data_IF_752386604639
#
_entry.id   IF_752386604639
#
_cell.length_a   1.000
_cell.length_b   1.000
_cell.length_c   1.000
_cell.angle_alpha   90.00
_cell.angle_beta   90.00
_cell.angle_gamma   90.00
#
_symmetry.space_group_name_H-M   'P 1'
#
loop_
_entity.id
_entity.type
_entity.pdbx_description
1 polymer ?
#
# COMPACT_ATOMS: atom_id res chain seq x y z
N UNK A 1 4.97 -42.56 21.97
CA UNK A 1 4.13 -41.97 21.08
C UNK A 1 5.18 -41.96 19.93
N UNK A 2 5.73 -42.24 19.00
CA UNK A 2 6.39 -42.36 17.93
C UNK A 2 7.36 -41.26 17.46
N UNK A 3 8.96 -41.34 17.52
CA UNK A 3 9.80 -40.21 17.64
C UNK A 3 10.04 -40.90 15.99
N UNK A 4 10.41 -39.64 15.43
CA UNK A 4 11.41 -39.58 14.16
C UNK A 4 12.36 -38.98 14.39
N UNK A 5 12.95 -39.60 13.88
CA UNK A 5 15.02 -40.07 13.96
C UNK A 5 15.17 -39.64 12.46
N UNK A 6 15.42 -38.35 12.05
CA UNK A 6 15.86 -38.00 10.96
C UNK A 6 17.04 -38.75 10.70
N UNK A 7 17.24 -39.73 9.68
CA UNK A 7 18.15 -40.49 9.18
C UNK A 7 19.24 -39.18 8.37
N UNK A 8 20.21 -38.82 8.86
CA UNK A 8 21.02 -37.78 7.62
C UNK A 8 21.52 -39.09 7.02
N UNK A 9 21.43 -39.10 5.57
CA UNK A 9 22.34 -40.19 4.78
C UNK A 9 23.03 -39.18 4.02
N UNK A 10 24.57 -39.08 4.53
CA UNK A 10 25.53 -38.35 3.55
C UNK A 10 26.32 -39.23 2.67
N UNK A 11 25.88 -39.16 1.56
CA UNK A 11 26.65 -40.07 0.28
C UNK A 11 27.32 -38.73 -0.30
N UNK A 12 28.71 -39.13 0.28
CA UNK A 12 29.76 -38.25 -1.02
C UNK A 12 30.30 -39.57 -2.66
N UNK A 13 29.93 -38.41 -3.23
CA UNK A 13 30.27 -39.09 -4.36
C UNK A 13 30.46 -38.13 -5.43
N UNK A 14 31.04 -37.17 -5.32
CA UNK A 14 31.46 -36.16 -7.07
C UNK A 14 30.39 -34.78 -7.30
N UNK A 15 31.13 -33.76 -7.21
CA UNK A 15 30.60 -32.60 -8.15
C UNK A 15 29.44 -31.42 -7.70
N UNK A 16 29.59 -30.41 -7.20
CA UNK A 16 28.73 -29.20 -7.45
C UNK A 16 28.21 -28.31 -6.49
N UNK A 17 28.67 -27.30 -6.65
CA UNK A 17 28.52 -25.63 -5.99
C UNK A 17 27.45 -25.55 -5.23
N UNK A 18 26.94 -25.63 -4.28
CA UNK A 18 26.49 -23.76 -3.65
C UNK A 18 26.26 -24.18 -2.12
N UNK A 19 27.00 -22.85 -1.21
CA UNK A 19 27.01 -22.90 0.40
C UNK A 19 25.60 -22.32 0.22
N UNK A 20 24.88 -22.89 0.83
CA UNK A 20 23.25 -22.81 1.48
C UNK A 20 23.52 -21.68 2.47
N UNK A 21 23.49 -20.59 2.45
CA UNK A 21 23.24 -19.25 3.25
C UNK A 21 21.72 -19.09 3.94
N UNK A 22 21.82 -19.93 5.01
CA UNK A 22 20.18 -19.99 6.08
C UNK A 22 19.90 -18.49 6.39
N UNK A 23 19.12 -17.85 5.84
CA UNK A 23 18.96 -16.64 6.81
C UNK A 23 16.96 -17.41 7.24
N UNK A 24 16.97 -17.29 8.19
CA UNK A 24 16.04 -17.54 9.38
C UNK A 24 15.28 -16.12 9.82
N UNK A 25 14.01 -15.77 9.73
CA UNK A 25 13.25 -14.53 10.15
C UNK A 25 12.80 -13.70 9.36
N UNK A 26 11.28 -14.05 9.15
CA UNK A 26 10.25 -13.51 9.38
C UNK A 26 8.73 -14.09 8.70
N UNK A 27 8.29 -14.06 9.85
CA UNK A 27 6.61 -14.91 10.18
C UNK A 27 6.01 -14.37 8.60
N UNK A 28 6.13 -14.93 7.84
CA UNK A 28 5.08 -14.54 6.92
C UNK A 28 4.22 -15.29 6.78
N UNK A 29 3.05 -14.52 7.46
CA UNK A 29 1.75 -15.23 7.08
C UNK A 29 1.36 -15.09 5.54
N UNK A 30 1.18 -16.57 5.11
CA UNK A 30 0.92 -16.95 3.84
C UNK A 30 -0.33 -15.67 3.50
N UNK A 31 -0.46 -15.29 2.89
CA UNK A 31 -1.42 -14.09 2.23
C UNK A 31 -1.65 -14.78 1.31
N UNK A 32 -2.98 -15.86 1.48
CA UNK A 32 -3.44 -16.44 0.08
C UNK A 32 -3.46 -15.24 -0.85
N UNK A 33 -3.64 -15.30 -2.04
CA UNK A 33 -3.61 -14.44 -3.40
C UNK A 33 -3.16 -13.40 -3.13
N UNK A 34 -1.45 -13.07 -2.79
CA UNK A 34 -0.59 -12.62 -3.19
C UNK A 34 -0.69 -12.30 -4.72
N UNK A 35 -0.62 -11.09 -5.57
CA UNK A 35 -0.54 -10.60 -6.88
C UNK A 35 -1.88 -11.67 -7.62
N UNK A 36 -2.81 -11.30 -6.69
CA UNK A 36 -3.92 -11.51 -7.53
C UNK A 36 -5.04 -10.52 -6.94
N UNK A 37 -5.51 -10.08 -8.47
CA UNK A 37 -6.48 -8.48 -7.47
C UNK A 37 -7.66 -9.69 -7.48
N UNK A 38 -8.14 -8.21 -6.06
CA UNK A 38 -9.24 -8.76 -5.24
C UNK A 38 -10.27 -7.77 -5.73
N UNK A 39 -11.44 -7.63 -5.94
CA UNK A 39 -12.61 -7.17 -5.93
C UNK A 39 -13.60 -7.28 -4.88
N UNK A 40 -14.13 -5.86 -4.43
CA UNK A 40 -15.08 -5.61 -3.60
C UNK A 40 -16.34 -4.83 -3.82
N UNK A 41 -17.63 -5.25 -3.83
CA UNK A 41 -18.90 -4.70 -4.30
C UNK A 41 -20.00 -4.30 -3.02
N UNK A 42 -20.75 -4.02 -3.33
CA UNK A 42 -21.45 -3.03 -2.48
C UNK A 42 -21.47 -2.05 -1.60
N UNK A 43 -20.18 -1.37 -1.86
CA UNK A 43 -19.10 -0.72 -1.08
C UNK A 43 -20.15 0.65 -1.08
N UNK A 44 -20.57 1.28 0.73
CA UNK A 44 -20.69 2.88 0.58
C UNK A 44 -20.37 3.98 0.28
N UNK A 45 -21.01 4.85 -0.53
CA UNK A 45 -20.49 6.26 -0.88
C UNK A 45 -20.74 6.83 0.11
N UNK A 46 -20.98 6.81 1.27
CA UNK A 46 -21.78 8.03 2.45
C UNK A 46 -20.60 8.71 2.97
N UNK A 47 -20.96 10.19 2.79
CA UNK A 47 -19.79 10.89 4.06
C UNK A 47 -20.40 10.71 5.14
N UNK A 48 -19.49 10.67 5.83
CA UNK A 48 -19.51 10.49 7.74
C UNK A 48 -18.58 11.35 7.74
N UNK A 49 -19.40 12.23 9.67
CA UNK A 49 -18.61 13.68 9.81
C UNK A 49 -17.35 13.36 9.43
N UNK A 50 -16.44 14.27 9.90
CA UNK A 50 -14.87 14.49 10.34
C UNK A 50 -14.48 14.29 11.87
N UNK A 51 -13.73 13.31 12.27
CA UNK A 51 -13.45 12.71 13.13
C UNK A 51 -14.61 11.72 13.89
N UNK A 52 -15.28 10.87 12.88
CA UNK A 52 -16.06 9.83 13.03
C UNK A 52 -14.93 8.45 12.55
N UNK A 53 -14.59 7.10 13.03
CA UNK A 53 -14.13 6.40 13.14
C UNK A 53 -14.75 5.15 12.20
N UNK A 54 -14.46 4.75 10.69
CA UNK A 54 -14.72 3.84 9.82
C UNK A 54 -14.68 2.58 10.18
N UNK A 55 -15.76 1.53 10.56
CA UNK A 55 -14.68 -0.07 10.38
C UNK A 55 -15.02 -0.39 9.07
N UNK A 56 -13.58 -0.83 8.30
CA UNK A 56 -13.61 -1.26 6.85
C UNK A 56 -13.96 -2.97 6.58
N UNK A 57 -14.40 -3.31 6.09
CA UNK A 57 -13.99 -4.99 5.93
C UNK A 57 -12.56 -5.59 5.57
N UNK A 58 -11.80 -4.82 4.63
CA UNK A 58 -11.16 -4.83 4.13
C UNK A 58 -10.00 -3.70 4.85
N UNK A 59 -8.62 -4.62 4.57
CA UNK A 59 -7.37 -3.62 5.43
C UNK A 59 -6.35 -3.28 4.17
N UNK A 60 -5.48 -2.44 3.68
CA UNK A 60 -6.04 -1.09 4.07
C UNK A 60 -7.40 -0.57 3.14
N UNK A 61 -8.50 -0.19 3.40
CA UNK A 61 -9.54 0.19 3.10
C UNK A 61 -9.66 0.26 1.25
N UNK A 62 -10.76 0.22 0.43
CA UNK A 62 -10.50 -0.27 -0.95
C UNK A 62 -11.78 0.76 -1.32
N UNK A 63 -12.16 1.37 -0.45
CA UNK A 63 -13.64 1.89 -0.23
C UNK A 63 -14.35 2.05 0.77
N UNK A 64 -15.68 2.38 0.90
CA UNK A 64 -16.35 2.51 1.80
C UNK A 64 -17.06 3.94 2.69
N UNK A 65 -17.68 4.17 3.34
CA UNK A 65 -17.68 5.31 3.94
C UNK A 65 -16.33 6.30 4.18
N UNK A 66 -16.69 7.92 4.06
CA UNK A 66 -15.45 7.97 4.19
C UNK A 66 -16.13 9.50 5.15
N UNK A 67 -14.60 10.32 4.83
CA UNK A 67 -14.93 12.04 4.69
C UNK A 67 -15.29 12.75 3.67
N UNK A 68 -16.26 14.13 3.71
CA UNK A 68 -16.60 14.87 2.66
C UNK A 68 -15.65 15.42 2.06
N UNK A 69 -13.91 15.33 2.60
CA UNK A 69 -12.68 16.07 2.53
C UNK A 69 -12.10 14.68 2.11
N UNK A 70 -11.30 14.97 0.87
CA UNK A 70 -10.10 14.02 0.16
C UNK A 70 -9.09 14.61 0.45
N UNK A 71 -8.09 13.28 0.80
CA UNK A 71 -6.29 13.45 0.84
C UNK A 71 -6.18 13.58 -0.62
N UNK A 72 -5.04 14.66 -0.31
CA UNK A 72 -4.43 15.50 -1.53
C UNK A 72 -3.41 14.03 -1.94
N UNK A 73 -3.29 13.65 -3.15
CA UNK A 73 -2.39 12.88 -3.91
C UNK A 73 -1.12 13.32 -3.48
N UNK A 74 -0.14 12.72 -3.05
CA UNK A 74 0.70 12.74 -2.86
C UNK A 74 1.81 11.63 -1.95
N UNK A 75 3.10 11.40 -1.97
CA UNK A 75 4.07 10.93 -1.26
C UNK A 75 4.14 11.55 -0.09
N UNK A 76 3.66 10.76 1.34
CA UNK A 76 3.89 11.02 2.81
C UNK A 76 4.94 9.74 3.59
N UNK A 77 5.41 10.35 4.40
CA UNK A 77 6.64 9.54 5.37
C UNK A 77 5.63 9.42 6.78
N UNK A 78 4.65 9.78 7.08
CA UNK A 78 3.81 9.45 7.91
C UNK A 78 2.43 8.44 7.12
N UNK A 79 1.61 7.75 8.74
CA UNK A 79 0.44 7.13 8.17
C UNK A 79 -0.38 8.64 8.13
N UNK A 80 -1.68 8.26 7.15
CA UNK A 80 -2.62 8.82 6.70
C UNK A 80 -3.78 8.36 7.15
N UNK A 81 -5.08 9.28 7.81
CA UNK A 81 -6.39 8.61 7.86
C UNK A 81 -6.97 8.20 6.94
N UNK A 82 -7.03 6.88 7.26
CA UNK A 82 -7.70 6.19 5.71
C UNK A 82 -9.06 6.66 5.24
N UNK A 83 -10.22 7.46 6.10
CA UNK A 83 -10.81 8.24 5.81
C UNK A 83 -11.08 9.09 4.72
N UNK A 84 -10.17 10.03 4.68
CA UNK A 84 -9.21 10.81 3.85
C UNK A 84 -9.20 10.51 2.33
N UNK A 85 -8.33 9.02 2.50
CA UNK A 85 -7.28 8.60 1.57
C UNK A 85 -9.17 7.37 0.88
N UNK A 86 -9.91 7.18 1.11
CA UNK A 86 -10.72 6.48 0.98
C UNK A 86 -11.61 7.48 -0.02
N UNK A 87 -12.05 8.86 0.04
CA UNK A 87 -12.67 9.68 -0.44
C UNK A 87 -11.46 9.68 -1.83
N UNK A 88 -9.74 9.88 -1.79
CA UNK A 88 -9.11 10.44 -2.62
C UNK A 88 -9.30 8.72 -3.69
N UNK A 89 -10.22 7.67 -3.20
CA UNK A 89 -10.18 6.45 -4.04
C UNK A 89 -11.52 6.67 -5.25
N UNK A 90 -12.11 7.18 -3.89
CA UNK A 90 -13.53 7.53 -4.81
C UNK A 90 -13.55 8.65 -5.61
N UNK A 91 -12.56 9.76 -6.15
CA UNK A 91 -11.72 10.36 -7.51
C UNK A 91 -11.10 9.81 -8.44
N UNK A 92 -10.66 8.45 -7.85
CA UNK A 92 -10.17 7.53 -8.60
C UNK A 92 -8.38 7.42 -8.22
N UNK A 93 -8.11 7.69 -7.19
CA UNK A 93 -6.11 7.57 -6.81
C UNK A 93 -6.66 6.02 -6.54
N UNK A 94 -5.50 5.73 -6.99
CA UNK A 94 -4.74 4.17 -5.94
C UNK A 94 -4.13 4.91 -4.73
N UNK A 95 -4.37 4.48 -3.42
CA UNK A 95 -3.81 4.48 -2.63
C UNK A 95 -2.40 2.93 -2.23
N UNK A 96 -0.64 3.73 -2.70
CA UNK A 96 0.07 2.52 -2.43
C UNK A 96 0.75 2.92 -0.89
N UNK A 97 -0.41 1.52 -0.15
CA UNK A 97 0.15 1.69 1.25
C UNK A 97 1.41 0.52 1.73
N UNK A 98 2.85 1.24 2.56
CA UNK A 98 3.62 -0.11 2.71
C UNK A 98 3.89 -0.15 3.76
N UNK A 99 5.24 -1.05 4.40
CA UNK A 99 5.26 -1.35 5.50
C UNK A 99 6.22 -0.12 6.13
N UNK A 100 6.38 -0.02 7.05
CA UNK A 100 7.28 1.25 7.72
C UNK A 100 9.01 0.38 7.61
N UNK A 101 8.74 -1.25 7.92
CA UNK A 101 9.78 -1.66 8.04
C UNK A 101 10.81 -2.26 6.86
N UNK A 102 10.81 -1.60 5.75
CA UNK A 102 10.68 -1.65 4.40
C UNK A 102 11.85 -0.64 4.70
N UNK A 103 12.75 -1.18 3.77
CA UNK A 103 14.38 -0.12 3.39
C UNK A 103 14.44 1.16 2.73
N UNK A 104 14.96 1.89 3.26
CA UNK A 104 14.93 3.37 2.58
C UNK A 104 14.62 3.88 0.94
N UNK A 105 15.33 2.35 0.43
CA UNK A 105 15.59 1.97 -0.70
C UNK A 105 14.47 1.91 -1.82
N UNK A 106 13.69 0.32 -0.93
CA UNK A 106 12.69 -0.01 -1.23
C UNK A 106 11.09 1.00 -1.25
N UNK A 107 11.33 2.21 0.01
CA UNK A 107 10.33 3.05 -0.04
C UNK A 107 10.34 4.08 -1.28
N UNK A 108 11.61 4.11 -1.77
CA UNK A 108 12.26 5.55 -2.77
C UNK A 108 11.61 4.80 -3.73
N UNK A 109 11.49 3.52 -4.09
CA UNK A 109 10.96 2.71 -5.65
C UNK A 109 9.42 3.03 -5.74
N UNK A 110 8.60 3.28 -4.30
CA UNK A 110 7.31 2.80 -4.21
C UNK A 110 6.71 4.62 -4.53
N UNK A 111 7.50 5.42 -3.90
CA UNK A 111 7.72 6.74 -4.26
C UNK A 111 8.16 7.48 -5.61
N UNK A 112 9.02 6.21 -6.10
CA UNK A 112 8.85 6.74 -8.07
C UNK A 112 7.79 6.45 -8.95
N UNK A 113 7.10 5.84 -8.50
CA UNK A 113 5.69 5.67 -9.05
C UNK A 113 4.95 7.58 -9.29
N UNK A 114 4.95 7.81 -8.10
CA UNK A 114 4.48 9.29 -8.09
C UNK A 114 5.10 10.64 -8.63
N UNK A 115 4.08 11.30 -9.83
CA UNK A 115 4.67 12.48 -10.12
C UNK A 115 3.45 13.23 -9.77
N UNK A 116 3.69 15.09 -9.73
CA UNK A 116 3.17 16.03 -9.16
C UNK A 116 1.68 15.62 -10.81
N UNK A 117 0.57 15.76 -9.51
CA UNK A 117 -0.67 15.82 -10.64
C UNK A 117 -1.47 14.39 -10.48
N UNK A 118 -0.52 13.32 -10.19
CA UNK A 118 -0.87 11.86 -10.43
C UNK A 118 -1.94 11.38 -9.05
N UNK A 119 -2.68 10.33 -9.72
CA UNK A 119 -3.58 10.00 -8.75
C UNK A 119 -2.99 8.75 -8.27
N UNK A 120 -2.59 9.33 -7.33
CA UNK A 120 -1.56 8.31 -6.00
C UNK A 120 -1.61 9.10 -5.11
N UNK A 121 -1.46 7.98 -4.26
CA UNK A 121 -1.33 8.60 -2.49
C UNK A 121 -0.47 7.17 -2.34
N UNK A 122 0.69 7.46 -1.80
CA UNK A 122 1.98 6.77 -1.01
C UNK A 122 2.27 6.78 0.00
N UNK A 123 1.69 5.93 1.12
CA UNK A 123 1.94 6.42 3.05
C UNK A 123 2.39 4.45 3.44
N UNK A 124 3.18 5.08 4.24
CA UNK A 124 3.23 4.23 5.52
C UNK A 124 2.06 3.73 5.93
N UNK A 125 1.66 2.19 6.03
CA UNK A 125 0.59 1.47 7.35
C UNK A 125 1.35 0.69 7.91
N UNK A 126 1.05 0.81 9.31
CA UNK A 126 1.15 -0.52 10.50
C UNK A 126 0.09 -1.72 10.05
N UNK A 127 1.28 -3.23 10.22
CA UNK A 127 0.36 -3.99 10.46
C UNK A 127 -0.72 -4.28 9.33
N UNK A 128 0.10 -4.11 7.85
CA UNK A 128 -0.19 -4.80 6.23
C UNK A 128 -0.25 -6.60 6.25
N UNK A 129 -0.97 -6.39 5.19
CA UNK A 129 -1.02 -8.14 5.29
C UNK A 129 -0.36 -8.70 4.48
N UNK A 130 0.33 -7.42 3.75
CA UNK A 130 1.63 -7.81 3.12
C UNK A 130 2.82 -6.66 3.05
N UNK A 131 4.08 -6.82 2.52
CA UNK A 131 4.73 -5.62 2.52
C UNK A 131 4.79 -4.73 1.37
N UNK A 132 3.51 -4.44 0.75
CA UNK A 132 2.81 -3.20 -0.12
C UNK A 132 1.64 -4.12 -0.62
N UNK A 133 0.60 -3.12 -0.59
CA UNK A 133 -0.65 -3.07 -0.65
C UNK A 133 -1.20 -2.08 -1.50
N UNK A 134 -1.53 -2.34 -2.37
CA UNK A 134 -2.19 -0.83 -3.53
C UNK A 134 -3.80 -1.31 -3.50
N UNK A 135 -4.26 -0.41 -3.44
CA UNK A 135 -6.00 -0.37 -3.15
C UNK A 135 -6.61 0.65 -4.19
N UNK A 136 -7.55 1.23 -5.08
CA UNK A 136 -8.45 1.86 -5.45
C UNK A 136 -9.70 1.30 -5.12
N UNK A 137 -10.49 1.96 -5.29
CA UNK A 137 -11.97 1.64 -5.30
C UNK A 137 -12.45 0.70 -5.66
N UNK A 138 -13.14 -0.42 -4.95
CA UNK A 138 -13.39 -1.51 -5.19
C UNK A 138 -12.20 -2.83 -5.48
N UNK A 139 -10.95 -2.63 -5.63
CA UNK A 139 -9.90 -3.53 -6.03
C UNK A 139 -8.91 -3.40 -5.07
N UNK A 140 -8.63 -4.39 -4.78
CA UNK A 140 -6.87 -4.30 -4.21
C UNK A 140 -6.09 -5.35 -5.02
N UNK A 141 -4.70 -5.46 -4.92
CA UNK A 141 -3.29 -6.32 -4.96
C UNK A 141 -2.59 -6.32 -3.46
N UNK A 142 -2.11 -7.29 -3.18
CA UNK A 142 -1.40 -7.71 -2.26
C UNK A 142 -0.01 -8.27 -3.09
N UNK A 143 1.38 -7.50 -2.43
CA UNK A 143 2.65 -7.67 -2.94
C UNK A 143 3.59 -7.90 -2.00
N UNK A 144 4.34 -8.90 -1.79
CA UNK A 144 5.35 -9.16 -0.97
C UNK A 144 6.83 -8.83 -1.36
N UNK A 145 7.12 -7.97 -2.82
CA UNK A 145 7.93 -6.92 -3.15
C UNK A 145 7.65 -5.75 -4.26
N UNK A 146 8.26 -4.58 -3.79
CA UNK A 146 8.00 -3.21 -3.38
C UNK A 146 8.45 -3.34 -5.32
N UNK A 147 9.32 -4.12 -5.75
CA UNK A 147 9.78 -3.83 -7.48
C UNK A 147 8.61 -4.80 -8.11
N UNK A 148 8.21 -5.65 -7.81
CA UNK A 148 6.86 -6.61 -8.48
C UNK A 148 6.60 -5.93 -9.39
N UNK A 149 6.66 -6.33 -10.71
CA UNK A 149 6.25 -5.64 -11.79
C UNK A 149 4.27 -5.55 -12.26
N UNK A 150 3.47 -6.25 -11.34
CA UNK A 150 2.32 -6.00 -11.34
C UNK A 150 1.72 -5.02 -10.20
N UNK A 151 2.41 -4.69 -9.63
CA UNK A 151 2.12 -3.18 -8.88
C UNK A 151 2.16 -2.03 -10.67
N UNK A 152 2.91 -2.30 -11.13
CA UNK A 152 2.90 -1.35 -12.20
C UNK A 152 1.59 -1.55 -13.19
N UNK A 153 1.19 -3.00 -13.37
CA UNK A 153 0.19 -3.04 -14.05
C UNK A 153 -1.24 -2.78 -13.68
N UNK A 154 -1.45 -2.75 -12.36
CA UNK A 154 -2.21 -2.34 -11.47
C UNK A 154 -2.49 -1.27 -11.80
N UNK A 155 -1.36 0.33 -11.83
CA UNK A 155 -1.50 1.26 -11.33
C UNK A 155 -2.04 1.82 -13.11
N UNK A 156 -1.61 0.96 -13.70
CA UNK A 156 -2.33 1.59 -15.65
C UNK A 156 -3.66 1.19 -15.56
N UNK A 157 -4.15 0.31 -14.65
CA UNK A 157 -5.84 -0.41 -15.12
C UNK A 157 -6.56 0.51 -14.18
N UNK A 158 -5.70 0.85 -13.06
CA UNK A 158 -6.97 1.25 -12.17
C UNK A 158 -6.69 3.22 -11.24
N UNK A 159 -5.80 3.51 -11.59
CA UNK A 159 -5.78 4.89 -11.56
C UNK A 159 -6.75 5.48 -12.18
N UNK A 160 -7.51 6.13 -11.88
CA UNK A 160 -8.76 6.96 -12.93
C UNK A 160 -9.27 5.77 -13.71
N UNK A 161 -9.35 4.60 -13.19
CA UNK A 161 -9.90 3.38 -13.56
C UNK A 161 -11.65 3.38 -13.94
N UNK A 162 -12.13 2.23 -14.69
CA UNK A 162 -13.85 2.19 -14.81
C UNK A 162 -14.40 2.17 -14.08
N UNK A 163 -14.08 1.65 -12.58
CA UNK A 163 -14.79 1.61 -11.52
C UNK A 163 -14.80 2.66 -10.42
N UNK A 164 -14.10 3.67 -11.05
CA UNK A 164 -13.92 4.79 -9.94
C UNK A 164 -15.46 5.47 -9.79
N UNK A 165 -15.96 5.70 -8.86
CA UNK A 165 -17.53 6.33 -8.29
C UNK A 165 -17.39 7.96 -9.44
N UNK A 166 -16.08 8.92 -8.71
CA UNK A 166 -16.20 10.36 -9.23
C UNK A 166 -14.88 10.50 -9.88
N UNK A 167 -15.11 10.17 -11.50
CA UNK A 167 -13.77 10.04 -12.08
C UNK A 167 -13.19 11.62 -12.62
N UNK A 168 -12.25 11.88 -12.27
CA UNK A 168 -11.51 13.07 -12.86
C UNK A 168 -11.84 14.40 -11.74
N UNK A 169 -12.55 13.85 -10.28
CA UNK A 169 -12.39 15.00 -9.28
C UNK A 169 -11.49 15.14 -9.04
N UNK A 170 -11.23 16.22 -8.35
CA UNK A 170 -10.01 16.59 -7.79
C UNK A 170 -9.07 15.95 -7.25
N UNK A 171 -7.88 15.14 -6.76
CA UNK A 171 -6.75 14.94 -5.87
C UNK A 171 -5.92 15.86 -5.15
N UNK A 172 -6.31 17.24 -5.45
CA UNK A 172 -5.59 18.40 -4.93
C UNK A 172 -6.53 19.57 -4.26
N UNK A 173 -5.39 20.32 -3.57
CA UNK A 173 -6.60 21.31 -2.68
C UNK A 173 -7.45 20.83 -1.96
N UNK A 174 -7.64 19.56 -1.07
CA UNK A 174 -8.25 19.29 -0.14
C UNK A 174 -7.39 19.00 1.21
N UNK A 175 -7.65 17.66 1.98
CA UNK A 175 -6.71 17.72 3.26
C UNK A 175 -5.10 17.07 3.05
N UNK A 176 -4.30 17.89 3.65
CA UNK A 176 -2.83 18.04 3.29
C UNK A 176 -1.98 17.26 4.46
N UNK A 177 -3.28 16.89 6.08
CA UNK A 177 -2.43 16.34 6.96
C UNK A 177 -2.00 14.87 6.83
N UNK A 178 -1.53 14.23 8.27
CA UNK A 178 -1.23 12.75 8.08
C UNK A 178 -1.77 12.84 9.87
N UNK A 179 -1.53 11.51 10.31
CA UNK A 179 -2.67 11.00 11.76
C UNK A 179 -1.16 11.64 12.73
N UNK A 180 -0.08 12.29 12.68
CA UNK A 180 0.89 13.04 13.30
C UNK A 180 0.45 13.99 13.04
N UNK A 181 0.55 14.63 12.38
CA UNK A 181 0.08 16.46 11.86
C UNK A 181 -1.51 16.48 11.28
N UNK A 182 -2.22 16.13 12.16
CA UNK A 182 -3.77 16.25 11.46
C UNK A 182 -4.31 18.07 11.24
N UNK A 183 -3.55 18.68 10.82
CA UNK A 183 -3.66 20.08 10.26
C UNK A 183 -3.26 20.41 9.37
N UNK A 184 -1.99 19.59 8.91
CA UNK A 184 -1.11 19.09 8.21
C UNK A 184 0.31 21.17 8.05
N UNK A 185 -0.15 21.50 9.43
CA UNK A 185 0.63 22.35 9.72
C UNK A 185 2.54 22.44 9.43
N UNK A 186 2.69 21.11 9.31
CA UNK A 186 4.12 21.07 9.59
C UNK A 186 5.01 20.75 8.00
N UNK A 187 4.31 20.87 7.16
CA UNK A 187 4.78 20.54 5.74
C UNK A 187 3.88 20.66 4.59
N UNK A 188 3.61 21.36 3.60
CA UNK A 188 3.17 21.15 1.97
C UNK A 188 3.25 19.53 1.74
N UNK A 189 2.28 19.03 0.94
CA UNK A 189 2.60 17.31 0.17
C UNK A 189 2.95 17.55 -0.88
N UNK A 190 4.29 18.21 -1.02
CA UNK A 190 5.48 18.47 -1.74
C UNK A 190 6.78 18.19 -1.13
N UNK A 191 7.03 18.72 -0.30
CA UNK A 191 8.22 18.77 0.36
C UNK A 191 8.94 17.91 1.36
N UNK A 192 9.49 17.42 0.48
CA UNK A 192 10.72 16.74 0.69
C UNK A 192 10.79 15.08 0.82
N UNK A 193 10.64 14.19 0.15
CA UNK A 193 11.48 13.36 -0.21
C UNK A 193 12.97 13.57 -0.72
N UNK A 194 13.71 14.46 0.23
CA UNK A 194 15.19 15.11 -0.05
C UNK A 194 15.76 13.31 -0.51
N UNK A 195 15.52 13.92 -1.92
CA UNK A 195 16.69 13.19 -2.48
C UNK A 195 18.57 13.52 -2.72
N UNK A 196 18.99 12.94 -1.43
CA UNK A 196 20.35 13.62 -1.45
C UNK A 196 20.79 14.11 -2.98
N UNK A 197 21.61 14.50 -3.01
CA UNK A 197 22.18 15.44 -4.02
C UNK A 197 23.66 15.05 -3.85
N UNK A 198 24.36 14.18 -4.78
CA UNK A 198 25.54 13.15 -4.93
C UNK A 198 26.00 14.23 -6.39
#
# INVERSE_FOLDING_TARGET
MIGAVVLVVVLMAGGGIAAVSLFSGGGGASAEGVGEVRYYEGLSSEHVDEGETVDYEMFPPAGGAHYPIWQNCGVYDQPLRSEYVVHAQEHGAVWIAYDPGLSQAQVQTLAGYYSPGDYLVVSPVEGLPAPVVASAWGSQILLEDPEDPRLAEYLVEFVQGENTPEPGAPCSDGHSGTEADPAGETGTAAARYSVPRT
#
